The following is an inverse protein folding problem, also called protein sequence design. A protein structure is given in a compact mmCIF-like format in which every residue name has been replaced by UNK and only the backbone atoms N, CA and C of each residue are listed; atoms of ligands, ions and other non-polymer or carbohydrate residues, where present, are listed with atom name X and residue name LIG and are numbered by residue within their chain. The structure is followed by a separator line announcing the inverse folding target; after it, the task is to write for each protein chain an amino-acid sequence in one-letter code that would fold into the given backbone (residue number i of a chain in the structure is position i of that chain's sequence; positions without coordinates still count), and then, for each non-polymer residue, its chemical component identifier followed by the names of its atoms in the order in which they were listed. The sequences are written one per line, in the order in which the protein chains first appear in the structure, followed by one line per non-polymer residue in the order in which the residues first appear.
data_IF_981042665167
#
_entry.id   IF_981042665167
#
_cell.length_a   1.000
_cell.length_b   1.000
_cell.length_c   1.000
_cell.angle_alpha   90.00
_cell.angle_beta   90.00
_cell.angle_gamma   90.00
#
_symmetry.space_group_name_H-M   'P 1'
#
loop_
_entity.id
_entity.type
_entity.pdbx_description
1 polymer ?
#
# COMPACT_ATOMS: atom_id res chain seq x y z
N UNK A 1 5.95 -54.42 -8.51
CA UNK A 1 5.21 -54.07 -7.83
C UNK A 1 6.11 -52.29 -7.02
N UNK A 2 7.23 -52.78 -6.65
CA UNK A 2 8.23 -51.76 -6.34
C UNK A 2 8.17 -50.51 -7.37
N UNK A 3 8.52 -50.48 -8.60
CA UNK A 3 7.92 -49.64 -9.20
C UNK A 3 6.83 -48.40 -9.28
N UNK A 4 6.02 -49.31 -9.60
CA UNK A 4 4.81 -48.82 -8.97
C UNK A 4 4.24 -48.12 -7.84
N UNK A 5 4.89 -48.54 -6.90
CA UNK A 5 4.77 -47.77 -5.63
C UNK A 5 5.89 -46.44 -5.39
N UNK A 6 7.25 -46.48 -6.07
CA UNK A 6 7.82 -45.42 -6.36
C UNK A 6 7.29 -44.21 -7.19
N UNK A 7 6.67 -44.85 -8.10
CA UNK A 7 6.09 -43.70 -9.37
C UNK A 7 4.82 -42.59 -8.54
N UNK A 8 3.75 -43.72 -7.53
CA UNK A 8 2.79 -43.40 -6.92
C UNK A 8 3.08 -42.58 -5.91
N UNK A 9 3.96 -42.76 -4.90
CA UNK A 9 5.08 -42.07 -4.27
C UNK A 9 5.12 -40.59 -4.71
N UNK A 10 5.98 -40.69 -5.89
CA UNK A 10 6.49 -39.87 -6.81
C UNK A 10 5.32 -38.55 -7.24
N UNK A 11 4.20 -39.13 -7.75
CA UNK A 11 3.26 -38.58 -7.82
C UNK A 11 2.34 -37.46 -6.53
N UNK A 12 2.31 -38.37 -5.68
CA UNK A 12 1.94 -37.84 -4.70
C UNK A 12 2.75 -36.75 -3.90
N UNK A 13 4.30 -36.87 -4.20
CA UNK A 13 5.11 -35.91 -3.61
C UNK A 13 4.48 -34.47 -4.68
N UNK A 14 4.85 -34.96 -5.69
CA UNK A 14 4.12 -34.03 -6.66
C UNK A 14 3.35 -33.19 -6.65
N UNK A 15 1.79 -33.57 -6.09
CA UNK A 15 0.56 -33.36 -6.01
C UNK A 15 0.80 -32.72 -4.67
N UNK A 16 1.36 -32.78 -3.51
CA UNK A 16 1.16 -32.56 -2.55
C UNK A 16 2.56 -31.03 -1.97
N UNK A 17 3.56 -30.59 -3.22
CA UNK A 17 3.84 -29.95 -3.28
C UNK A 17 3.30 -28.92 -4.28
N UNK A 18 2.49 -29.27 -4.95
CA UNK A 18 1.50 -28.29 -5.98
C UNK A 18 0.60 -27.86 -5.16
N UNK A 19 -0.11 -28.44 -4.64
CA UNK A 19 -1.17 -27.78 -3.59
C UNK A 19 -0.02 -27.36 -2.67
N UNK A 20 0.25 -27.39 -1.87
CA UNK A 20 1.25 -26.19 -0.88
C UNK A 20 1.36 -25.48 -1.41
N UNK A 21 2.39 -25.13 -2.21
CA UNK A 21 2.45 -23.90 -3.29
C UNK A 21 1.11 -23.00 -3.72
N UNK A 22 0.03 -24.12 -4.02
CA UNK A 22 -1.21 -23.05 -4.61
C UNK A 22 -1.67 -22.45 -3.26
N UNK A 23 -1.39 -22.66 -2.19
CA UNK A 23 -2.27 -22.62 -1.21
C UNK A 23 -1.59 -21.10 -0.80
N UNK A 24 0.01 -21.15 -0.52
CA UNK A 24 0.76 -20.33 0.14
C UNK A 24 0.18 -19.33 -1.07
N UNK A 25 0.45 -19.23 -2.61
CA UNK A 25 0.14 -18.12 -3.09
C UNK A 25 -1.08 -18.01 -3.02
N UNK A 26 -2.31 -18.48 -2.92
CA UNK A 26 -3.68 -18.24 -2.08
C UNK A 26 -3.59 -17.21 -1.36
N UNK A 27 -3.21 -17.53 -0.32
CA UNK A 27 -2.79 -16.72 1.05
C UNK A 27 -2.32 -15.59 1.00
N UNK A 28 -1.23 -15.33 0.03
CA UNK A 28 -0.48 -14.21 -0.03
C UNK A 28 -1.00 -13.34 -1.30
N UNK A 29 -2.03 -13.39 -1.71
CA UNK A 29 -2.80 -12.87 -2.63
C UNK A 29 -4.04 -12.39 -2.32
N UNK A 30 -5.00 -12.73 -1.18
CA UNK A 30 -5.65 -12.92 -0.14
C UNK A 30 -5.63 -11.74 0.66
N UNK A 31 -3.85 -11.61 1.09
CA UNK A 31 -3.72 -10.87 2.50
C UNK A 31 -3.04 -9.55 1.56
N UNK A 32 -2.80 -9.43 0.24
CA UNK A 32 -2.31 -8.21 -0.38
C UNK A 32 -3.73 -7.82 -0.65
N UNK A 33 -4.46 -8.31 -1.17
CA UNK A 33 -5.85 -7.75 -1.37
C UNK A 33 -6.63 -7.20 0.01
N UNK A 34 -6.64 -7.93 1.07
CA UNK A 34 -7.18 -6.97 2.54
C UNK A 34 -6.09 -6.23 2.86
N UNK A 35 -4.82 -6.19 2.37
CA UNK A 35 -4.32 -4.73 2.75
C UNK A 35 -4.45 -3.72 2.01
N UNK A 36 -4.69 -4.03 0.72
CA UNK A 36 -5.35 -2.82 -0.50
C UNK A 36 -6.74 -2.06 -0.16
N UNK A 37 -7.26 -3.78 0.18
CA UNK A 37 -8.89 -2.78 1.16
C UNK A 37 -8.88 -1.76 1.92
N UNK A 38 -8.18 -2.06 3.10
CA UNK A 38 -7.69 -1.00 3.87
C UNK A 38 -6.90 -0.31 3.95
N UNK A 39 -6.62 0.17 2.74
CA UNK A 39 -5.25 1.30 2.61
C UNK A 39 -6.65 2.34 3.10
N UNK A 40 -5.74 3.65 3.22
CA UNK A 40 -6.24 4.42 3.84
C UNK A 40 -5.69 6.03 3.27
N UNK A 41 -6.05 6.52 2.45
CA UNK A 41 -5.71 8.02 1.99
C UNK A 41 -4.67 8.76 3.84
N UNK A 42 -3.30 8.87 3.54
CA UNK A 42 -3.12 10.06 4.90
C UNK A 42 -2.03 10.87 4.41
N UNK A 43 -2.25 12.21 5.31
CA UNK A 43 -1.34 13.58 4.94
C UNK A 43 0.16 12.75 5.02
N UNK A 44 1.01 13.43 4.29
CA UNK A 44 2.50 12.94 4.77
C UNK A 44 3.70 14.40 3.97
N UNK A 45 4.36 14.39 4.86
CA UNK A 45 5.34 15.24 4.37
C UNK A 45 7.02 14.93 4.54
N UNK A 46 7.63 15.22 3.74
CA UNK A 46 8.87 14.68 3.48
C UNK A 46 10.27 15.59 3.29
N UNK A 47 11.26 16.10 3.32
CA UNK A 47 12.17 17.00 2.62
C UNK A 47 13.26 16.13 1.61
N UNK A 48 13.20 17.09 0.69
CA UNK A 48 13.79 16.39 -0.84
C UNK A 48 14.62 17.44 -1.22
N UNK A 49 15.30 17.72 -1.13
CA UNK A 49 16.93 18.59 -2.24
C UNK A 49 16.46 19.92 -1.73
N UNK A 50 16.74 20.25 -0.58
CA UNK A 50 15.68 21.40 -0.17
C UNK A 50 14.48 22.10 0.22
N UNK A 51 13.71 20.89 -0.13
CA UNK A 51 12.30 20.97 -0.03
C UNK A 51 11.36 20.56 0.52
N UNK A 52 10.84 21.13 1.30
CA UNK A 52 9.40 19.78 1.86
C UNK A 52 8.87 20.20 0.90
N UNK A 53 7.99 18.77 0.76
CA UNK A 53 7.26 18.17 -0.04
C UNK A 53 6.01 17.30 0.95
N UNK A 54 4.73 18.61 0.87
CA UNK A 54 3.13 17.64 0.98
C UNK A 54 2.75 17.03 0.49
N UNK A 55 2.45 15.88 1.16
CA UNK A 55 2.00 15.02 0.40
C UNK A 55 0.20 14.37 0.82
N UNK A 56 -0.62 13.72 -0.19
CA UNK A 56 -1.13 12.67 0.30
C UNK A 56 -1.87 11.39 -0.26
N UNK A 57 -1.17 10.46 0.61
CA UNK A 57 -0.71 9.33 -0.17
C UNK A 57 -2.01 8.02 0.23
N UNK A 58 -2.00 7.37 -0.37
CA UNK A 58 -2.90 6.23 -0.16
C UNK A 58 -1.77 4.85 0.13
N UNK A 59 -1.89 4.59 1.77
CA UNK A 59 -1.11 3.54 2.37
C UNK A 59 -1.84 2.10 2.84
N UNK A 60 -1.15 1.46 2.14
CA UNK A 60 -1.55 0.07 2.42
C UNK A 60 -1.85 -0.27 4.70
N UNK A 61 -2.08 -1.16 4.88
CA UNK A 61 -1.63 -1.97 6.00
C UNK A 61 -0.44 -2.09 6.31
N UNK A 62 0.14 -2.84 5.57
CA UNK A 62 2.06 -3.43 5.97
C UNK A 62 2.65 -2.10 5.35
N UNK A 63 2.13 -0.74 5.03
CA UNK A 63 2.96 0.65 5.22
C UNK A 63 3.29 0.90 3.70
N UNK A 64 2.87 0.01 2.78
CA UNK A 64 3.18 0.32 1.52
C UNK A 64 2.37 1.79 0.85
N UNK A 65 2.80 2.55 0.14
CA UNK A 65 2.44 3.28 -0.34
C UNK A 65 2.03 2.97 -1.62
N UNK A 66 0.64 2.80 -1.78
CA UNK A 66 -0.02 2.44 -2.90
C UNK A 66 -0.32 3.64 -4.43
N UNK A 67 -1.23 4.59 -4.00
CA UNK A 67 -0.79 5.87 -5.05
C UNK A 67 -0.31 7.10 -3.82
N UNK A 68 0.09 8.39 -4.31
CA UNK A 68 0.77 9.29 -4.19
C UNK A 68 0.18 10.85 -4.89
N UNK A 69 -0.46 12.19 -4.43
CA UNK A 69 -0.95 12.76 -4.89
C UNK A 69 0.32 14.07 -3.76
N UNK A 70 0.93 14.61 -4.89
CA UNK A 70 1.53 16.08 -4.05
C UNK A 70 0.76 17.54 -4.45
N UNK A 71 0.40 17.83 -2.91
CA UNK A 71 -0.33 19.40 -2.38
C UNK A 71 0.63 20.41 -3.31
N UNK A 72 1.79 20.42 -2.50
CA UNK A 72 2.82 21.40 -2.47
C UNK A 72 4.24 21.08 -2.24
N UNK A 73 5.19 21.94 -2.79
CA UNK A 73 6.51 21.63 -3.06
C UNK A 73 7.19 23.34 -2.33
N UNK A 74 7.75 23.42 -1.44
CA UNK A 74 7.89 24.21 -0.46
C UNK A 74 9.65 24.40 -0.31
N UNK A 75 9.97 25.86 -0.99
CA UNK A 75 11.56 25.49 -0.39
C UNK A 75 11.82 25.66 0.89
N UNK A 76 12.60 24.95 1.68
CA UNK A 76 13.35 24.94 3.17
C UNK A 76 13.40 27.05 3.69
N UNK A 77 13.86 27.41 2.47
CA UNK A 77 14.74 28.77 2.50
C UNK A 77 13.24 29.44 2.41
N UNK A 78 12.68 29.58 2.39
CA UNK A 78 11.45 30.51 2.09
C UNK A 78 10.90 31.18 3.52
N UNK A 79 10.54 32.51 3.43
CA UNK A 79 10.37 33.14 4.32
C UNK A 79 9.23 33.11 5.13
N UNK A 80 8.14 32.20 4.15
CA UNK A 80 6.67 32.17 4.32
C UNK A 80 6.51 30.53 4.79
N UNK A 81 7.70 29.80 4.47
CA UNK A 81 7.71 28.35 4.57
C UNK A 81 6.48 27.74 5.71
N UNK A 82 6.57 28.40 7.34
CA UNK A 82 5.32 27.52 8.27
C UNK A 82 3.98 27.76 7.61
N UNK A 83 3.87 28.94 7.23
CA UNK A 83 2.04 29.23 6.65
C UNK A 83 1.82 28.28 5.99
N UNK A 84 3.29 28.43 4.29
CA UNK A 84 2.49 27.58 3.24
C UNK A 84 2.45 25.70 3.85
N UNK A 85 3.53 25.85 4.81
CA UNK A 85 3.45 24.28 5.01
C UNK A 85 1.80 24.06 5.43
N UNK A 86 1.79 24.97 6.59
CA UNK A 86 0.60 24.65 7.68
C UNK A 86 -1.03 24.34 6.91
N UNK A 87 -0.84 25.39 5.65
CA UNK A 87 -2.13 25.29 4.60
C UNK A 87 -1.70 24.19 3.54
N UNK A 88 -0.69 23.79 3.56
CA UNK A 88 -0.77 22.72 2.57
C UNK A 88 -0.78 21.05 3.33
N UNK A 89 -0.76 21.41 4.61
CA UNK A 89 -1.25 20.38 5.60
C UNK A 89 -2.82 19.99 5.50
N UNK A 90 -3.31 21.14 5.70
CA UNK A 90 -4.54 21.17 5.98
C UNK A 90 -5.23 20.19 4.55
N UNK A 91 -4.66 21.32 3.59
CA UNK A 91 -5.66 21.11 2.50
C UNK A 91 -4.86 19.31 2.13
N UNK A 92 -4.09 18.45 2.63
CA UNK A 92 -3.72 17.13 2.25
C UNK A 92 -4.93 16.54 3.60
N UNK A 93 -4.86 16.93 4.74
CA UNK A 93 -5.99 16.68 5.61
C UNK A 93 -7.08 16.25 4.75
N UNK A 94 -7.61 17.88 4.96
CA UNK A 94 -9.49 17.67 3.89
C UNK A 94 -9.53 16.90 2.61
N UNK A 95 -8.26 16.81 1.87
CA UNK A 95 -8.13 16.05 0.82
C UNK A 95 -8.70 14.37 1.49
N UNK A 96 -7.72 14.23 2.28
CA UNK A 96 -7.73 12.24 2.55
C UNK A 96 -8.75 12.27 3.65
N UNK A 97 -9.58 13.34 3.82
CA UNK A 97 -10.91 12.83 4.50
C UNK A 97 -11.65 12.60 3.60
N UNK A 98 -11.84 13.28 2.50
CA UNK A 98 -12.99 13.50 1.34
C UNK A 98 -12.80 11.94 0.52
N UNK A 99 -11.56 11.83 0.25
CA UNK A 99 -11.12 10.38 -0.58
C UNK A 99 -10.97 9.91 0.30
N UNK A 100 -10.86 9.04 1.61
CA UNK A 100 -11.40 8.29 2.29
C UNK A 100 -13.33 7.92 2.54
N UNK A 101 -13.97 9.11 2.45
CA UNK A 101 -15.19 9.05 2.76
C UNK A 101 -16.02 9.13 1.35
N UNK A 102 -15.51 9.60 0.31
CA UNK A 102 -15.50 8.66 -1.29
C UNK A 102 -15.72 7.19 -1.40
N UNK A 103 -14.27 6.49 -1.16
CA UNK A 103 -14.10 5.40 -0.97
C UNK A 103 -15.20 4.41 -0.02
N UNK A 104 -15.69 5.17 0.85
CA UNK A 104 -16.66 4.43 1.80
C UNK A 104 -18.28 4.63 1.13
N UNK A 105 -18.02 5.25 0.38
CA UNK A 105 -19.91 5.34 0.08
C UNK A 105 -19.89 4.56 -1.38
N UNK A 106 -19.36 4.24 -1.97
CA UNK A 106 -18.82 2.94 -2.99
C UNK A 106 -19.01 1.69 -3.06
N UNK A 107 -19.51 1.35 -1.47
CA UNK A 107 -19.79 -0.19 -1.44
C UNK A 107 -21.19 -0.19 -1.16
#
# INVERSE_FOLDING_TARGET
MRGFALLLALAVAVLVAGLTFALVAAIGRAARRRAVRAARWRPRHFGRDGTTVVTVSLVALDGRILDEYVVERIAAAEPDWTDRFLRAHQVAEERAFHLNSADTGRR
#
